data_IF_213069013557
#
_entry.id   IF_213069013557
#
_cell.length_a   1.000
_cell.length_b   1.000
_cell.length_c   1.000
_cell.angle_alpha   90.00
_cell.angle_beta   90.00
_cell.angle_gamma   90.00
#
_symmetry.space_group_name_H-M   'P 1'
#
loop_
_entity.id
_entity.type
_entity.pdbx_description
1 polymer ?
#
# COMPACT_ATOMS: atom_id res chain seq x y z
N UNK A 1 -7.93 6.58 18.97
CA UNK A 1 -8.21 7.40 17.51
C UNK A 1 -6.89 6.74 16.37
N UNK A 2 -5.49 6.81 17.65
CA UNK A 2 -4.47 6.93 16.81
C UNK A 2 -3.88 5.20 16.65
N UNK A 3 -4.83 4.41 17.12
CA UNK A 3 -4.35 3.06 16.67
C UNK A 3 -4.18 2.33 15.68
N UNK A 4 -5.19 3.09 14.89
CA UNK A 4 -5.55 2.62 13.38
C UNK A 4 -4.72 2.88 12.11
N UNK A 5 -3.30 3.69 12.22
CA UNK A 5 -2.55 4.39 11.76
C UNK A 5 -1.27 4.20 11.96
N UNK A 6 -0.33 3.49 10.96
CA UNK A 6 0.95 3.39 11.28
C UNK A 6 1.65 4.78 11.54
N UNK A 7 2.61 4.82 11.99
CA UNK A 7 3.60 6.49 12.79
C UNK A 7 4.12 6.60 11.25
N UNK A 8 4.51 5.90 10.24
CA UNK A 8 4.74 6.16 9.23
C UNK A 8 4.12 7.25 8.04
N UNK A 9 2.81 6.40 8.14
CA UNK A 9 1.59 7.16 7.18
C UNK A 9 1.05 8.43 8.65
N UNK A 10 0.76 8.25 9.45
CA UNK A 10 0.81 9.38 10.37
C UNK A 10 1.57 10.46 10.17
N UNK A 11 2.67 10.29 9.81
CA UNK A 11 3.76 11.67 9.47
C UNK A 11 3.77 11.88 8.40
N UNK A 12 3.08 11.51 7.33
CA UNK A 12 2.80 12.16 5.79
C UNK A 12 1.58 12.71 5.96
N UNK A 13 0.70 12.84 6.75
CA UNK A 13 -0.71 13.70 6.97
C UNK A 13 -0.83 14.62 8.24
N UNK A 14 -0.06 14.26 8.80
CA UNK A 14 -0.50 15.09 10.08
C UNK A 14 0.18 16.96 10.08
N UNK A 15 0.85 17.25 9.10
CA UNK A 15 0.64 18.73 8.59
C UNK A 15 -0.57 18.96 7.42
N UNK A 16 -1.45 18.70 6.97
CA UNK A 16 -1.92 18.78 6.40
C UNK A 16 -2.97 19.50 6.88
N UNK A 17 -3.05 20.85 5.88
CA UNK A 17 -4.18 21.64 6.85
C UNK A 17 -5.82 21.45 6.75
N UNK A 18 -6.28 20.75 5.71
CA UNK A 18 -8.05 20.22 5.95
C UNK A 18 -7.95 18.92 6.09
N UNK A 19 -9.37 18.81 6.97
CA UNK A 19 -9.48 17.24 6.79
C UNK A 19 -9.82 16.55 5.58
N UNK A 20 -9.83 17.45 4.83
CA UNK A 20 -10.32 16.75 3.07
C UNK A 20 -8.82 16.70 2.49
N UNK A 21 -7.82 17.09 2.87
CA UNK A 21 -6.45 17.09 2.45
C UNK A 21 -5.79 15.67 3.29
N UNK A 22 -6.33 15.58 4.48
CA UNK A 22 -5.87 14.14 5.10
C UNK A 22 -6.20 12.90 4.64
N UNK A 23 -7.58 12.97 4.83
CA UNK A 23 -8.62 12.35 3.81
C UNK A 23 -8.01 11.52 2.34
N UNK A 24 -7.46 12.92 1.40
CA UNK A 24 -7.43 12.25 0.00
C UNK A 24 -5.78 11.67 0.18
N UNK A 25 -5.33 12.45 1.00
CA UNK A 25 -3.46 11.54 1.11
C UNK A 25 -3.62 10.02 1.91
N UNK A 26 -4.32 10.07 2.63
CA UNK A 26 -4.33 8.63 3.46
C UNK A 26 -4.88 7.20 2.43
N UNK A 27 -5.99 7.86 1.24
CA UNK A 27 -6.41 6.73 0.57
C UNK A 27 -5.88 6.87 -0.51
N UNK A 28 -4.84 7.93 -0.52
CA UNK A 28 -3.63 7.61 -1.69
C UNK A 28 -2.78 6.22 -1.35
N UNK A 29 -1.89 6.55 -0.07
CA UNK A 29 -1.29 5.89 0.78
C UNK A 29 -1.89 4.15 0.59
N UNK A 30 -2.79 3.96 0.68
CA UNK A 30 -3.79 3.14 0.82
C UNK A 30 -3.63 1.91 -0.83
N UNK A 31 -4.18 3.24 -2.06
CA UNK A 31 -4.17 2.62 -2.83
C UNK A 31 -2.67 2.07 -3.14
N UNK A 32 -1.49 2.94 -3.39
CA UNK A 32 -0.24 2.38 -3.74
C UNK A 32 0.47 1.18 -2.72
N UNK A 33 -0.35 1.06 -1.58
CA UNK A 33 0.44 -0.13 -0.72
C UNK A 33 -0.39 -1.67 -1.17
N UNK A 34 -2.02 -1.68 -1.97
CA UNK A 34 -2.68 -2.39 -2.29
C UNK A 34 -2.32 -2.93 -3.65
N UNK A 35 -1.81 -1.93 -4.86
CA UNK A 35 -0.80 -1.97 -6.18
C UNK A 35 0.09 -2.98 -5.75
N UNK A 36 1.30 -2.67 -4.74
CA UNK A 36 2.28 -3.19 -4.61
C UNK A 36 1.87 -4.58 -4.06
N UNK A 37 0.95 -4.81 -3.16
CA UNK A 37 0.44 -6.46 -2.75
C UNK A 37 0.12 -6.85 -4.06
N UNK A 38 -0.47 -6.48 -4.94
CA UNK A 38 -0.79 -6.94 -6.10
C UNK A 38 0.15 -7.28 -7.16
N UNK A 39 1.15 -6.26 -7.28
CA UNK A 39 2.21 -7.21 -8.21
C UNK A 39 3.20 -8.20 -7.91
N UNK A 40 3.18 -7.86 -5.86
CA UNK A 40 4.16 -8.80 -5.66
C UNK A 40 3.54 -10.58 -5.25
N UNK A 41 2.02 -10.46 -5.40
CA UNK A 41 1.45 -11.59 -5.19
C UNK A 41 1.36 -11.98 -6.93
N UNK A 42 1.50 -11.54 -7.49
CA UNK A 42 1.40 -12.04 -9.11
C UNK A 42 2.52 -12.55 -9.27
N UNK A 43 3.77 -11.67 -9.31
CA UNK A 43 5.33 -12.23 -9.78
C UNK A 43 5.32 -13.46 -8.56
N UNK A 44 4.90 -13.57 -7.02
CA UNK A 44 5.30 -14.99 -6.82
C UNK A 44 4.40 -15.95 -7.32
N UNK A 45 3.25 -15.67 -7.84
CA UNK A 45 2.37 -16.80 -8.47
C UNK A 45 3.21 -17.23 -9.99
N UNK A 46 3.96 -16.15 -10.56
CA UNK A 46 3.92 -16.33 -11.96
C UNK A 46 5.70 -16.87 -11.34
N UNK A 47 6.20 -16.77 -10.96
CA UNK A 47 7.43 -17.43 -10.50
C UNK A 47 7.53 -18.82 -9.70
N UNK A 48 6.11 -19.55 -8.56
CA UNK A 48 5.60 -20.69 -9.23
C UNK A 48 5.51 -21.35 -10.22
N UNK A 49 4.77 -20.64 -10.80
CA UNK A 49 4.29 -21.48 -12.05
C UNK A 49 5.17 -22.03 -13.04
N UNK A 50 6.50 -21.06 -13.21
CA UNK A 50 7.80 -21.06 -13.81
C UNK A 50 8.44 -22.27 -13.12
N UNK A 51 8.74 -22.66 -11.97
CA UNK A 51 9.13 -23.45 -11.33
C UNK A 51 8.48 -24.87 -10.93
N UNK A 52 6.94 -24.96 -11.77
CA UNK A 52 6.72 -26.35 -12.07
C UNK A 52 6.75 -27.13 -13.60
N UNK A 53 6.50 -25.87 -14.35
CA UNK A 53 6.98 -25.79 -15.70
C UNK A 53 7.64 -25.22 -16.31
N UNK A 54 9.54 -26.24 -15.97
CA UNK A 54 11.14 -25.79 -16.56
C UNK A 54 11.12 -24.81 -17.88
N UNK A 55 11.52 -23.57 -17.42
CA UNK A 55 11.72 -22.52 -18.35
C UNK A 55 12.59 -22.48 -19.10
#
# INVERSE_FOLDING_TARGET
IYETVSQSTFLQIKNKATAAAVWSRLVSIMQDKGDLIQVNLLTKLQNMICLEDDC
#
